data_IF_898940746085
#
_entry.id   IF_898940746085
#
_cell.length_a   1.000
_cell.length_b   1.000
_cell.length_c   1.000
_cell.angle_alpha   90.00
_cell.angle_beta   90.00
_cell.angle_gamma   90.00
#
_symmetry.space_group_name_H-M   'P 1'
#
loop_
_entity.id
_entity.type
_entity.pdbx_description
1 polymer ?
#
# COMPACT_ATOMS: atom_id res chain seq x y z
N UNK A 1 -14.90 -29.20 -0.64
CA UNK A 1 -14.99 -27.89 -0.12
C UNK A 1 -15.45 -26.90 -0.88
N UNK A 2 -15.26 -25.38 -1.26
CA UNK A 2 -15.50 -24.50 -1.61
C UNK A 2 -14.15 -23.92 -1.59
N UNK A 3 -13.17 -24.11 -2.95
CA UNK A 3 -11.99 -23.58 -3.18
C UNK A 3 -12.10 -21.75 -3.26
N UNK A 4 -11.28 -21.35 -2.32
CA UNK A 4 -11.13 -19.67 -2.65
C UNK A 4 -9.90 -19.50 -3.61
N UNK A 5 -10.52 -18.92 -4.49
CA UNK A 5 -9.35 -18.66 -5.81
C UNK A 5 -9.02 -17.17 -5.12
N UNK A 6 -8.17 -17.12 -5.87
CA UNK A 6 -7.18 -15.78 -5.60
C UNK A 6 -6.85 -15.23 -6.75
N UNK A 7 -6.40 -13.83 -6.80
CA UNK A 7 -5.43 -13.64 -8.46
C UNK A 7 -4.64 -12.50 -7.63
N UNK A 8 -2.76 -12.70 -8.25
CA UNK A 8 -2.56 -12.22 -7.85
C UNK A 8 -1.73 -11.23 -9.15
N UNK A 9 -0.99 -9.83 -8.90
CA UNK A 9 -0.76 -8.94 -10.03
C UNK A 9 0.68 -8.69 -10.06
N UNK A 10 1.24 -8.53 -10.91
CA UNK A 10 2.95 -8.76 -11.31
C UNK A 10 3.08 -7.52 -12.29
N UNK A 11 4.59 -6.97 -12.50
CA UNK A 11 4.50 -6.13 -13.13
C UNK A 11 3.99 -4.84 -13.38
N UNK A 12 3.54 -4.14 -12.20
CA UNK A 12 2.96 -3.02 -11.62
C UNK A 12 3.96 -2.13 -12.58
N UNK A 13 3.27 -0.92 -12.89
CA UNK A 13 3.81 0.83 -13.42
C UNK A 13 2.41 1.43 -13.20
N UNK A 14 2.76 2.86 -13.39
CA UNK A 14 2.32 3.82 -13.21
C UNK A 14 1.08 4.43 -14.15
N UNK A 15 2.18 4.36 -15.59
CA UNK A 15 1.33 4.75 -16.84
C UNK A 15 2.01 3.36 -17.87
N UNK A 16 0.66 3.49 -18.44
CA UNK A 16 0.94 2.40 -19.80
C UNK A 16 1.87 2.30 -20.90
N UNK A 17 2.44 3.47 -20.97
CA UNK A 17 4.09 3.54 -21.72
C UNK A 17 5.15 3.69 -20.48
N UNK A 18 5.05 3.37 -19.07
CA UNK A 18 6.28 3.36 -18.49
C UNK A 18 6.80 2.11 -19.30
N UNK A 19 8.69 2.37 -19.40
CA UNK A 19 9.26 1.42 -19.50
C UNK A 19 9.76 1.15 -18.32
N UNK A 20 9.25 -0.24 -17.82
CA UNK A 20 10.35 -0.99 -16.65
C UNK A 20 10.93 -0.85 -16.54
N UNK A 21 12.10 -0.70 -15.32
CA UNK A 21 13.09 -1.38 -14.78
C UNK A 21 13.29 -2.35 -14.48
N UNK A 22 13.65 -3.41 -15.34
CA UNK A 22 13.58 -4.93 -15.04
C UNK A 22 12.28 -5.24 -15.11
N UNK A 23 11.32 -5.79 -14.04
CA UNK A 23 10.53 -6.10 -14.16
C UNK A 23 8.78 -5.14 -13.64
N UNK A 24 9.39 -4.46 -13.22
CA UNK A 24 8.39 -3.25 -11.85
C UNK A 24 7.85 -4.30 -10.38
N UNK A 25 7.02 -3.63 -10.33
CA UNK A 25 6.96 -4.23 -9.08
C UNK A 25 5.69 -5.46 -8.81
N UNK A 26 5.50 -5.86 -7.75
CA UNK A 26 4.70 -7.18 -7.57
C UNK A 26 3.27 -6.21 -7.00
N UNK A 27 2.42 -7.00 -7.25
CA UNK A 27 0.54 -5.89 -7.44
C UNK A 27 0.32 -7.23 -6.42
N UNK A 28 -1.21 -6.46 -5.54
CA UNK A 28 -1.62 -7.17 -4.38
C UNK A 28 -2.04 -8.50 -5.06
N UNK A 29 -2.47 -9.43 -3.71
CA UNK A 29 -3.36 -10.43 -4.16
C UNK A 29 -4.98 -9.88 -4.04
N UNK A 30 -5.82 -10.18 -4.75
CA UNK A 30 -7.27 -10.12 -4.92
C UNK A 30 -8.15 -11.78 -4.13
N UNK A 31 -9.12 -11.11 -3.43
CA UNK A 31 -9.68 -12.58 -3.10
C UNK A 31 -10.21 -12.32 -1.98
N UNK A 32 -10.77 -13.26 -1.22
CA UNK A 32 -11.12 -15.04 -1.98
C UNK A 32 -12.06 -14.40 -2.93
N UNK A 33 -12.19 -15.33 -3.88
CA UNK A 33 -13.31 -15.55 -4.88
C UNK A 33 -13.93 -16.75 -5.32
N UNK A 34 -15.21 -16.70 -5.58
CA UNK A 34 -15.48 -18.47 -5.62
C UNK A 34 -15.36 -18.50 -7.34
N UNK A 35 -15.35 -17.53 -8.24
CA UNK A 35 -14.60 -18.02 -9.26
C UNK A 35 -14.08 -16.55 -10.00
N UNK A 36 -13.26 -16.66 -11.43
CA UNK A 36 -12.75 -15.63 -11.76
C UNK A 36 -12.63 -16.27 -13.20
N UNK A 37 -13.49 -15.04 -13.97
CA UNK A 37 -13.73 -15.40 -15.23
C UNK A 37 -13.60 -14.25 -16.60
N UNK A 38 -12.55 -14.43 -17.35
CA UNK A 38 -12.19 -13.90 -18.29
C UNK A 38 -13.01 -13.49 -19.58
N UNK A 39 -12.98 -12.20 -19.86
CA UNK A 39 -14.29 -11.86 -21.07
C UNK A 39 -13.82 -11.19 -21.75
N UNK A 40 -13.29 -11.82 -23.11
CA UNK A 40 -12.78 -11.60 -24.88
C UNK A 40 -11.76 -10.69 -24.36
N UNK A 41 -10.95 -11.00 -23.45
CA UNK A 41 -9.61 -10.54 -23.00
C UNK A 41 -9.15 -9.13 -22.46
N UNK A 42 -10.53 -8.40 -22.43
CA UNK A 42 -10.68 -6.92 -21.67
C UNK A 42 -11.28 -7.04 -20.52
N UNK A 43 -11.80 -7.99 -19.86
CA UNK A 43 -12.44 -8.14 -18.52
C UNK A 43 -11.94 -9.39 -17.84
N UNK A 44 -11.79 -9.20 -16.49
CA UNK A 44 -11.40 -10.13 -15.82
C UNK A 44 -12.47 -10.04 -14.40
N UNK A 45 -13.53 -10.51 -14.42
CA UNK A 45 -14.42 -10.81 -13.59
C UNK A 45 -14.38 -12.20 -12.23
N UNK A 46 -14.16 -11.49 -11.41
CA UNK A 46 -13.96 -12.01 -9.96
C UNK A 46 -15.03 -12.55 -9.14
N UNK A 47 -15.86 -13.19 -9.15
CA UNK A 47 -17.00 -13.51 -8.25
C UNK A 47 -17.08 -13.85 -6.87
N UNK A 48 -18.03 -12.82 -6.24
CA UNK A 48 -18.55 -13.50 -4.63
C UNK A 48 -19.62 -14.00 -4.44
N UNK A 49 -20.10 -14.16 -3.43
CA UNK A 49 -21.63 -15.19 -3.53
C UNK A 49 -22.63 -14.22 -3.85
N UNK A 50 -22.50 -12.56 -3.95
CA UNK A 50 -23.75 -12.04 -4.53
C UNK A 50 -23.40 -11.04 -4.95
N UNK A 51 -22.24 -10.73 -5.39
CA UNK A 51 -21.96 -9.66 -6.39
C UNK A 51 -20.39 -10.48 -6.98
N UNK A 52 -19.70 -9.46 -8.54
CA UNK A 52 -18.98 -9.73 -8.99
C UNK A 52 -17.56 -8.28 -8.87
N UNK A 53 -16.78 -8.47 -9.26
CA UNK A 53 -15.63 -7.13 -8.72
C UNK A 53 -15.54 -7.34 -10.47
N UNK A 54 -15.09 -6.64 -10.87
CA UNK A 54 -14.20 -6.21 -12.72
C UNK A 54 -13.14 -5.54 -12.87
N UNK A 55 -12.06 -6.45 -13.12
CA UNK A 55 -11.16 -5.32 -13.77
C UNK A 55 -11.33 -5.57 -15.47
N UNK A 56 -10.83 -4.04 -15.61
CA UNK A 56 -10.64 -3.66 -17.20
C UNK A 56 -8.90 -3.93 -17.41
N UNK A 57 -8.97 -4.13 -18.69
CA UNK A 57 -7.93 -4.42 -19.27
C UNK A 57 -7.80 -3.48 -20.25
N UNK A 58 -6.72 -2.03 -20.16
CA UNK A 58 -6.30 -1.47 -21.01
C UNK A 58 -4.79 -1.89 -21.93
N UNK A 59 -5.24 -1.69 -23.32
CA UNK A 59 -4.04 -1.56 -23.97
C UNK A 59 -3.13 -2.92 -23.67
N UNK A 60 -3.65 -4.08 -23.41
CA UNK A 60 -2.69 -5.24 -22.70
C UNK A 60 -2.28 -5.76 -21.09
N UNK A 61 -3.21 -4.57 -20.66
CA UNK A 61 -2.69 -3.68 -18.82
C UNK A 61 -3.99 -4.01 -18.31
N UNK A 62 -3.64 -4.87 -17.21
CA UNK A 62 -4.99 -4.98 -16.53
C UNK A 62 -4.24 -3.99 -15.61
N UNK A 63 -6.02 -2.96 -15.62
CA UNK A 63 -6.15 -1.90 -14.59
C UNK A 63 -6.49 -2.14 -13.38
N UNK A 64 -5.63 -1.50 -11.99
CA UNK A 64 -6.27 -1.75 -10.82
C UNK A 64 -5.79 -0.78 -10.34
N UNK A 65 -6.80 0.53 -9.25
CA UNK A 65 -6.58 1.19 -8.00
C UNK A 65 -5.19 2.08 -8.92
N UNK A 66 -5.86 2.67 -9.82
CA UNK A 66 -4.89 3.64 -10.12
C UNK A 66 -3.43 2.99 -11.30
N UNK A 67 -3.09 2.00 -10.94
CA UNK A 67 -2.12 1.36 -11.63
C UNK A 67 -2.23 0.35 -12.37
N UNK A 68 -0.79 0.11 -13.48
CA UNK A 68 -1.67 -1.07 -14.61
C UNK A 68 -0.42 -2.07 -14.33
N UNK A 69 -0.82 -3.31 -14.59
CA UNK A 69 -0.08 -4.51 -14.49
C UNK A 69 0.29 -5.42 -15.67
N UNK A 70 1.13 -6.16 -15.90
CA UNK A 70 1.57 -6.63 -16.90
C UNK A 70 1.25 -8.13 -17.11
N UNK A 71 1.15 -8.54 -15.73
CA UNK A 71 0.71 -10.11 -15.70
C UNK A 71 -0.25 -10.72 -13.88
N UNK A 72 -1.05 -11.37 -14.61
CA UNK A 72 -1.66 -12.12 -13.37
C UNK A 72 -1.57 -13.59 -13.32
N UNK A 73 -1.39 -14.25 -12.15
CA UNK A 73 -1.28 -15.71 -11.31
C UNK A 73 -3.10 -15.63 -10.85
N UNK A 74 -3.38 -16.83 -11.20
CA UNK A 74 -5.12 -17.63 -10.82
C UNK A 74 -4.23 -18.94 -9.94
N UNK A 75 -4.77 -18.36 -8.81
CA UNK A 75 -4.33 -19.70 -8.17
C UNK A 75 -5.53 -20.04 -6.48
N UNK A 76 -6.03 -21.15 -6.03
CA UNK A 76 -6.66 -21.59 -4.73
C UNK A 76 -5.62 -21.88 -3.77
N UNK A 77 -6.18 -21.53 -2.64
CA UNK A 77 -5.57 -21.75 -1.14
C UNK A 77 -6.54 -21.38 0.12
N UNK A 78 -6.10 -22.50 0.34
CA UNK A 78 -7.25 -22.91 2.07
C UNK A 78 -7.02 -21.92 3.01
N UNK A 79 -5.98 -21.35 2.61
CA UNK A 79 -5.81 -20.02 3.32
C UNK A 79 -5.59 -18.66 2.76
N UNK A 80 -5.78 -17.79 3.35
CA UNK A 80 -5.33 -16.48 2.69
C UNK A 80 -3.93 -15.98 2.51
N UNK A 81 -3.25 -15.73 1.66
CA UNK A 81 -1.64 -15.79 1.14
C UNK A 81 -1.18 -14.67 1.64
N UNK A 82 0.11 -14.06 1.66
CA UNK A 82 0.33 -12.97 1.79
C UNK A 82 0.45 -12.22 0.86
N UNK A 83 0.09 -10.90 1.07
CA UNK A 83 0.01 -9.81 0.71
C UNK A 83 -1.38 -9.60 -0.18
N UNK A 84 -2.67 -10.25 0.65
CA UNK A 84 -4.08 -10.58 0.06
C UNK A 84 -4.50 -9.15 0.65
N UNK A 85 -5.64 -8.37 -0.01
CA UNK A 85 -5.68 -6.92 0.37
C UNK A 85 -6.38 -6.42 1.64
N UNK A 86 -6.27 -7.39 2.58
CA UNK A 86 -6.62 -7.21 4.22
C UNK A 86 -5.18 -6.35 4.17
N UNK A 87 -4.18 -6.28 3.64
CA UNK A 87 -2.88 -5.72 3.80
C UNK A 87 -2.64 -4.33 2.80
N UNK A 88 -3.39 -3.97 2.32
CA UNK A 88 -3.72 -2.53 1.77
C UNK A 88 -4.64 -1.73 1.76
N UNK A 89 -5.78 -2.00 2.68
CA UNK A 89 -6.86 -1.15 3.13
C UNK A 89 -6.75 -0.05 4.08
N UNK A 90 -5.64 -0.36 5.17
CA UNK A 90 -5.16 0.57 6.05
C UNK A 90 -4.33 1.64 5.34
N UNK A 91 -3.82 1.52 3.96
CA UNK A 91 -2.66 2.45 3.69
C UNK A 91 -3.74 3.14 2.57
N UNK A 92 -4.58 2.58 2.04
CA UNK A 92 -5.45 3.42 1.02
C UNK A 92 -6.38 4.69 1.59
N UNK A 93 -7.07 3.54 2.60
CA UNK A 93 -8.43 4.14 3.49
C UNK A 93 -7.94 4.70 4.89
N UNK A 94 -7.95 6.14 4.98
CA UNK A 94 -7.70 7.17 5.97
C UNK A 94 -7.73 6.96 7.48
N UNK A 95 -7.59 5.74 7.54
CA UNK A 95 -8.05 5.63 9.40
C UNK A 95 -6.71 5.18 10.03
N UNK A 96 -5.60 6.35 9.56
CA UNK A 96 -4.19 5.74 10.66
C UNK A 96 -4.35 5.49 11.67
N UNK A 97 -3.82 4.68 12.08
CA UNK A 97 -3.67 4.36 14.25
C UNK A 97 -2.44 5.24 14.31
N UNK A 98 -1.65 4.95 15.74
CA UNK A 98 -0.45 5.57 16.12
C UNK A 98 0.72 4.09 15.71
N UNK A 99 -0.18 3.30 16.32
CA UNK A 99 0.82 1.59 15.34
C UNK A 99 1.25 1.99 14.12
N UNK A 100 0.24 2.39 12.90
CA UNK A 100 0.33 2.41 11.65
C UNK A 100 1.28 3.55 11.34
N UNK A 101 1.53 4.77 11.91
CA UNK A 101 2.70 5.65 12.04
C UNK A 101 3.46 4.91 12.26
N UNK A 102 3.89 4.56 13.34
CA UNK A 102 5.05 4.13 13.98
C UNK A 102 5.84 2.79 13.00
N UNK A 103 5.26 1.74 12.73
CA UNK A 103 5.65 1.19 11.38
C UNK A 103 5.86 1.73 10.19
N UNK A 104 5.30 2.83 9.64
CA UNK A 104 5.99 3.06 8.63
C UNK A 104 6.98 4.08 8.90
N UNK A 105 7.27 4.52 9.94
CA UNK A 105 8.25 5.98 10.35
C UNK A 105 9.56 4.63 10.53
N UNK A 106 9.70 3.10 11.06
CA UNK A 106 10.33 1.81 11.03
C UNK A 106 10.80 1.51 9.77
N UNK A 107 9.95 1.30 8.64
CA UNK A 107 10.10 1.34 7.19
C UNK A 107 11.35 2.31 6.38
N UNK A 108 10.92 3.26 6.98
CA UNK A 108 12.01 4.90 6.60
C UNK A 108 12.83 5.10 6.86
N UNK A 109 13.03 4.54 8.37
CA UNK A 109 14.35 4.73 9.14
C UNK A 109 13.86 5.97 9.74
N UNK A 110 12.97 6.36 10.11
CA UNK A 110 12.72 7.91 10.60
C UNK A 110 12.13 8.08 11.81
N UNK A 111 12.50 8.93 13.05
CA UNK A 111 12.09 8.95 14.20
C UNK A 111 11.29 9.85 13.90
N UNK A 112 10.19 10.15 14.97
CA UNK A 112 8.89 10.24 15.08
C UNK A 112 8.62 10.38 16.11
N UNK A 113 8.09 11.82 16.39
CA UNK A 113 8.02 12.18 18.32
C UNK A 113 6.08 11.89 18.29
N UNK A 114 5.59 12.04 19.58
CA UNK A 114 4.14 11.54 19.73
C UNK A 114 3.45 12.96 19.44
N UNK A 115 4.27 14.18 19.38
CA UNK A 115 3.13 15.17 18.82
C UNK A 115 3.23 15.45 17.25
N UNK A 116 4.46 14.61 16.37
CA UNK A 116 4.33 14.51 15.20
C UNK A 116 3.11 13.54 15.07
N UNK A 117 2.93 12.26 15.27
CA UNK A 117 1.89 11.21 15.07
C UNK A 117 0.59 12.21 16.11
N UNK A 118 0.30 12.95 16.71
CA UNK A 118 -0.62 13.43 16.45
C UNK A 118 -1.23 14.49 15.71
N UNK A 119 -0.37 14.89 15.22
CA UNK A 119 -0.31 16.19 13.80
C UNK A 119 -0.50 15.68 12.91
N UNK A 120 -0.09 13.88 12.73
CA UNK A 120 -0.20 13.55 11.52
C UNK A 120 -1.63 12.54 11.54
N UNK A 121 -2.16 12.27 13.00
CA UNK A 121 -3.82 11.46 12.77
C UNK A 121 -4.73 12.09 12.86
N UNK A 122 -4.19 13.89 12.93
CA UNK A 122 -5.17 14.63 13.30
C UNK A 122 -5.64 15.61 11.65
N UNK A 123 -4.83 15.24 10.81
CA UNK A 123 -4.57 15.51 9.71
C UNK A 123 -6.06 15.09 8.86
N UNK A 124 -6.96 16.15 8.22
CA UNK A 124 -8.00 15.71 7.71
C UNK A 124 -7.46 14.94 5.75
N UNK A 125 -8.25 13.71 6.01
CA UNK A 125 -7.63 12.85 4.22
C UNK A 125 -8.44 13.58 3.32
N UNK A 126 -8.09 14.09 2.28
CA UNK A 126 -8.61 14.85 1.21
C UNK A 126 -8.90 13.67 0.26
N UNK A 127 -10.27 13.10 0.34
CA UNK A 127 -10.44 12.41 -0.93
C UNK A 127 -9.91 11.12 -1.13
N UNK A 128 -11.55 10.74 -1.95
CA UNK A 128 -11.46 9.32 -2.36
C UNK A 128 -10.42 8.76 -3.92
N UNK A 129 -9.53 9.92 -4.44
CA UNK A 129 -9.32 9.99 -5.94
C UNK A 129 -7.85 10.25 -5.98
N UNK A 130 -6.95 9.90 -5.06
CA UNK A 130 -5.60 10.03 -5.59
C UNK A 130 -4.83 9.03 -4.85
N UNK A 131 -3.88 8.66 -5.38
CA UNK A 131 -2.58 8.05 -4.89
C UNK A 131 -1.20 7.24 -6.45
N UNK A 132 -0.83 7.90 -7.10
CA UNK A 132 0.29 7.08 -7.12
C UNK A 132 1.68 7.52 -6.64
N UNK A 133 2.49 6.43 -6.62
CA UNK A 133 3.59 6.98 -5.19
C UNK A 133 3.73 7.04 -3.88
N UNK A 134 4.37 5.94 -3.31
CA UNK A 134 4.52 5.78 -1.85
C UNK A 134 5.11 7.45 -1.53
N UNK A 135 5.86 7.82 -2.22
CA UNK A 135 6.28 9.20 -1.71
C UNK A 135 5.75 10.25 -1.54
N UNK A 136 4.23 10.22 -2.56
CA UNK A 136 3.76 11.03 -2.93
C UNK A 136 2.03 11.24 -2.11
N UNK A 137 1.98 10.02 -2.01
CA UNK A 137 0.84 10.09 -0.79
C UNK A 137 1.30 10.91 -0.03
N UNK A 138 0.03 12.12 0.18
CA UNK A 138 -0.32 13.03 1.13
C UNK A 138 0.23 12.77 2.54
N UNK A 139 -0.07 11.68 2.86
CA UNK A 139 0.38 11.12 4.33
C UNK A 139 2.17 11.12 4.52
N UNK A 140 2.47 10.77 3.26
CA UNK A 140 4.30 10.57 3.52
C UNK A 140 4.69 11.33 3.37
N UNK A 141 4.09 12.35 2.27
CA UNK A 141 4.68 13.88 2.00
C UNK A 141 4.67 14.49 3.40
N UNK A 142 3.34 14.60 4.17
CA UNK A 142 2.97 15.49 5.36
C UNK A 142 4.37 13.95 6.80
N UNK A 143 4.48 13.76 6.96
CA UNK A 143 5.24 12.76 7.71
C UNK A 143 7.03 12.99 7.42
N UNK A 144 7.21 13.40 5.96
CA UNK A 144 8.40 13.36 5.45
C UNK A 144 8.46 15.08 5.55
N UNK A 145 7.65 15.88 6.07
CA UNK A 145 7.70 17.03 5.93
C UNK A 145 7.89 17.53 7.66
N UNK A 146 7.62 16.84 8.37
CA UNK A 146 7.09 16.66 9.58
C UNK A 146 8.80 16.42 10.32
N UNK A 147 9.31 15.08 9.65
CA UNK A 147 11.00 14.64 9.46
C UNK A 147 11.84 15.84 9.44
N UNK A 148 11.78 16.24 8.28
CA UNK A 148 12.65 17.44 7.69
C UNK A 148 12.74 18.40 8.38
N UNK A 149 11.52 19.57 8.83
CA UNK A 149 11.33 20.03 10.50
C UNK A 149 12.00 19.46 11.40
N UNK A 150 11.68 18.17 11.63
CA UNK A 150 12.77 17.57 12.91
C UNK A 150 14.15 17.45 13.02
N UNK A 151 14.61 17.46 11.70
CA UNK A 151 16.31 17.67 11.55
C UNK A 151 16.40 18.80 11.20
N UNK A 152 15.54 19.91 11.06
CA UNK A 152 16.29 21.19 11.44
C UNK A 152 16.31 21.64 13.01
N UNK A 153 15.52 21.08 13.75
CA UNK A 153 15.53 21.21 15.02
C UNK A 153 16.53 20.71 15.76
N UNK A 154 17.09 19.41 15.59
CA UNK A 154 17.99 18.31 15.90
C UNK A 154 19.43 18.71 15.72
N UNK A 155 19.50 19.74 16.71
CA UNK A 155 20.87 20.04 17.23
C UNK A 155 21.38 18.51 17.78
N UNK A 156 22.76 18.01 17.32
CA UNK A 156 22.82 16.50 17.33
C UNK A 156 23.00 15.91 18.83
N UNK A 157 22.04 15.13 18.47
CA UNK A 157 21.96 14.25 20.23
C UNK A 157 23.30 13.94 20.42
N UNK A 158 23.71 13.87 21.78
CA UNK A 158 24.86 13.17 22.46
C UNK A 158 24.35 11.78 22.29
N UNK A 159 25.70 10.82 22.35
CA UNK A 159 25.19 9.50 21.92
C UNK A 159 24.49 8.75 23.53
N UNK A 160 24.40 9.44 24.32
CA UNK A 160 23.63 9.36 25.69
C UNK A 160 22.05 9.59 25.37
N UNK A 161 21.98 10.73 24.24
CA UNK A 161 20.83 10.91 25.02
C UNK A 161 19.94 10.11 23.56
N UNK A 162 20.77 9.17 22.39
CA UNK A 162 19.98 8.15 21.35
C UNK A 162 19.83 7.23 22.32
N UNK A 163 20.94 6.99 23.24
CA UNK A 163 20.79 5.21 23.69
C UNK A 163 19.88 5.60 24.69
N UNK A 164 19.04 6.96 25.49
CA UNK A 164 18.17 7.26 26.10
C UNK A 164 16.87 6.72 25.66
N UNK A 165 16.28 7.59 24.25
CA UNK A 165 15.37 7.36 23.59
C UNK A 165 15.11 5.78 23.13
N UNK A 166 16.39 4.87 22.86
CA UNK A 166 16.59 3.71 22.08
C UNK A 166 15.84 2.35 23.48
N UNK A 167 16.45 2.78 24.50
CA UNK A 167 16.47 2.21 25.18
C UNK A 167 15.35 2.20 26.74
N UNK A 168 14.14 2.95 26.65
CA UNK A 168 13.19 2.78 27.13
C UNK A 168 13.12 2.57 28.52
N UNK A 169 14.08 3.21 29.47
CA UNK A 169 14.36 3.63 30.40
C UNK A 169 14.21 5.04 30.93
N UNK A 170 13.03 5.33 32.21
CA UNK A 170 13.16 6.33 32.73
C UNK A 170 14.39 6.41 33.51
#
# INVERSE_FOLDING_TARGET
MKENLYLRLYHGRTSIDEKLDDWGWNGPVLGPFESIQLTYGTHIKMHKADHFEDLGVVEDLIYYDGYYYGDASIFSSDEPPEGVEEYAYWKAYGNYTREHVLEIAKDYGCLVTEAAIAEILAGEYLDEIYHPHRENHPFVKKALSILDKLKEIDTPATPEQDLKAISGYL
#
